data_IF_440934923499
#
_entry.id   IF_440934923499
#
_cell.length_a   1.000
_cell.length_b   1.000
_cell.length_c   1.000
_cell.angle_alpha   90.00
_cell.angle_beta   90.00
_cell.angle_gamma   90.00
#
_symmetry.space_group_name_H-M   'P 1'
#
loop_
_entity.id
_entity.type
_entity.pdbx_description
1 polymer ?
#
# COMPACT_ATOMS: atom_id res chain seq x y z
N UNK A 1 -0.39 0.94 -9.08
CA UNK A 1 0.74 1.15 -8.37
C UNK A 1 1.96 0.20 -8.94
N UNK A 2 1.74 -1.14 -8.65
CA UNK A 2 2.17 -1.87 -9.34
C UNK A 2 3.14 -1.80 -10.71
N UNK A 3 1.91 -1.41 -11.97
CA UNK A 3 2.82 -0.99 -13.32
C UNK A 3 4.03 0.67 -12.78
N UNK A 4 3.37 1.54 -11.73
CA UNK A 4 4.61 2.48 -11.74
C UNK A 4 5.77 2.31 -10.82
N UNK A 5 5.47 0.97 -9.77
CA UNK A 5 6.50 0.75 -9.61
C UNK A 5 7.74 -0.23 -10.21
N UNK A 6 6.66 -1.20 -11.57
CA UNK A 6 7.56 -1.68 -12.57
C UNK A 6 8.19 -0.57 -13.44
N UNK A 7 7.48 0.60 -13.58
CA UNK A 7 8.20 1.61 -14.25
C UNK A 7 9.81 2.43 -13.85
N UNK A 8 9.49 2.24 -12.78
CA UNK A 8 10.33 3.21 -11.82
C UNK A 8 11.69 1.88 -11.37
N UNK A 9 11.79 0.17 -11.30
CA UNK A 9 12.63 -0.64 -11.09
C UNK A 9 13.03 -0.49 -13.13
N UNK A 10 12.59 -0.39 -14.03
CA UNK A 10 13.13 -0.40 -15.54
C UNK A 10 13.87 0.92 -15.60
N UNK A 11 13.65 1.97 -14.97
CA UNK A 11 14.34 3.27 -15.07
C UNK A 11 15.56 3.55 -14.34
N UNK A 12 16.17 3.92 -15.19
CA UNK A 12 17.53 4.06 -14.54
C UNK A 12 17.66 5.42 -13.42
N UNK A 13 17.80 5.51 -12.18
CA UNK A 13 17.45 6.60 -11.32
C UNK A 13 18.13 7.40 -11.69
N UNK A 14 19.11 8.16 -12.31
CA UNK A 14 19.69 9.26 -12.57
C UNK A 14 18.88 9.77 -13.95
N UNK A 15 17.87 8.91 -14.53
CA UNK A 15 16.82 9.61 -15.38
C UNK A 15 16.17 10.81 -14.86
N UNK A 16 15.82 12.06 -15.52
CA UNK A 16 14.66 12.78 -14.70
C UNK A 16 13.13 12.15 -15.08
N UNK A 17 13.19 11.57 -16.43
CA UNK A 17 12.32 10.06 -16.38
C UNK A 17 11.48 10.14 -14.88
N UNK A 18 12.36 9.07 -14.25
CA UNK A 18 12.50 8.73 -12.78
C UNK A 18 11.62 9.46 -12.02
N UNK A 19 12.53 10.43 -11.98
CA UNK A 19 11.97 11.57 -11.16
C UNK A 19 10.20 12.05 -11.22
N UNK A 20 10.00 11.97 -12.51
CA UNK A 20 8.67 12.15 -12.57
C UNK A 20 7.87 11.16 -12.69
N UNK A 21 8.23 9.82 -12.79
CA UNK A 21 7.25 8.57 -12.08
C UNK A 21 7.24 8.28 -10.79
N UNK A 22 8.54 8.44 -10.10
CA UNK A 22 8.45 8.83 -8.72
C UNK A 22 7.39 9.59 -7.65
N UNK A 23 7.22 10.62 -8.31
CA UNK A 23 6.58 11.83 -7.36
C UNK A 23 5.12 11.60 -8.14
N UNK A 24 4.45 11.04 -9.07
CA UNK A 24 3.29 10.46 -9.58
C UNK A 24 2.94 9.45 -9.20
N UNK A 25 3.76 8.77 -8.54
CA UNK A 25 3.47 7.15 -7.77
C UNK A 25 3.68 7.60 -6.65
N UNK A 26 4.07 8.53 -5.89
CA UNK A 26 3.81 9.36 -4.65
C UNK A 26 2.73 9.68 -4.08
N UNK A 27 2.16 10.96 -5.00
CA UNK A 27 1.23 11.04 -5.33
C UNK A 27 -0.41 9.94 -4.93
N UNK A 28 -0.07 9.34 -6.30
CA UNK A 28 -1.25 8.39 -5.90
C UNK A 28 -1.19 7.42 -4.74
N UNK A 29 -0.30 7.11 -3.95
CA UNK A 29 0.06 6.41 -2.76
C UNK A 29 -0.04 7.76 -1.61
N UNK A 30 -0.76 8.42 -1.80
CA UNK A 30 -0.62 9.59 -0.73
C UNK A 30 -2.44 9.79 -1.12
N UNK A 31 -2.66 9.66 -2.04
CA UNK A 31 -4.31 10.06 -2.31
C UNK A 31 -4.76 8.86 -1.95
N UNK A 32 -4.55 7.19 -2.00
CA UNK A 32 -4.92 6.11 -1.82
C UNK A 32 -4.79 6.32 0.16
N UNK A 33 -4.33 6.62 0.15
CA UNK A 33 -4.05 6.40 1.85
C UNK A 33 -5.02 7.12 2.54
N UNK A 34 -5.36 8.49 2.17
CA UNK A 34 -6.23 9.48 2.48
C UNK A 34 -7.94 8.80 2.83
N UNK A 35 -7.86 8.33 1.15
CA UNK A 35 -9.46 7.65 1.00
C UNK A 35 -9.36 6.49 2.27
N UNK A 36 -8.46 5.59 2.30
CA UNK A 36 -8.68 4.48 3.29
C UNK A 36 -9.19 5.16 4.26
N UNK A 37 -7.73 6.03 5.06
CA UNK A 37 -8.41 6.61 6.40
C UNK A 37 -9.70 7.36 6.76
N UNK A 38 -10.38 7.75 5.31
CA UNK A 38 -11.47 8.88 5.29
C UNK A 38 -12.92 8.25 5.20
N UNK A 39 -12.23 6.58 4.75
CA UNK A 39 -13.34 6.38 3.94
C UNK A 39 -13.82 4.29 4.22
N UNK A 40 -12.76 3.87 4.25
CA UNK A 40 -12.56 2.54 4.63
C UNK A 40 -12.50 1.88 5.74
N UNK A 41 -11.45 2.75 6.56
CA UNK A 41 -11.35 2.87 7.85
C UNK A 41 -12.77 2.85 8.91
N UNK A 42 -13.10 4.00 8.23
CA UNK A 42 -14.58 4.65 8.97
C UNK A 42 -16.00 3.49 8.83
N UNK A 43 -15.95 2.46 7.61
CA UNK A 43 -16.34 2.02 7.35
C UNK A 43 -16.18 0.40 8.04
N UNK A 44 -14.95 0.04 8.20
CA UNK A 44 -14.37 -0.89 8.75
C UNK A 44 -14.81 -0.60 10.49
N UNK A 45 -14.46 -0.34 10.62
CA UNK A 45 -14.92 0.70 12.25
C UNK A 45 -16.24 0.18 12.68
N UNK A 46 -17.14 -0.01 11.64
CA UNK A 46 -18.69 0.42 12.08
C UNK A 46 -19.36 -1.64 11.60
N UNK A 47 -18.32 -1.80 10.71
CA UNK A 47 -18.86 -3.22 10.22
C UNK A 47 -18.31 -4.45 11.12
N UNK A 48 -16.93 -4.48 11.53
CA UNK A 48 -16.47 -5.24 12.20
C UNK A 48 -16.22 -5.07 13.93
N UNK A 49 -16.38 -6.11 14.46
CA UNK A 49 -16.17 -5.94 16.04
C UNK A 49 -14.59 -6.75 16.00
N UNK A 50 -14.62 -6.07 17.40
CA UNK A 50 -12.86 -6.34 18.00
C UNK A 50 -12.36 -7.56 17.51
N UNK A 51 -13.47 -8.47 18.20
CA UNK A 51 -12.45 -9.80 17.97
C UNK A 51 -12.24 -10.01 15.89
N UNK A 52 -13.23 -9.61 15.39
CA UNK A 52 -12.73 -9.70 13.91
C UNK A 52 -11.31 -8.70 13.29
N UNK A 53 -11.58 -7.59 13.83
CA UNK A 53 -10.22 -6.65 13.81
C UNK A 53 -8.98 -7.42 13.90
N UNK A 54 -9.17 -8.23 15.09
CA UNK A 54 -8.02 -8.78 16.32
C UNK A 54 -7.12 -10.09 14.97
N UNK A 55 -8.56 -11.24 14.52
CA UNK A 55 -8.32 -11.83 13.62
C UNK A 55 -7.87 -11.57 12.32
N UNK A 56 -7.83 -10.46 11.66
CA UNK A 56 -7.16 -9.99 10.66
C UNK A 56 -6.44 -9.36 10.44
N UNK A 57 -5.83 -8.35 11.68
CA UNK A 57 -4.98 -8.32 11.92
C UNK A 57 -3.53 -8.87 11.55
N UNK A 58 -3.74 -10.45 12.91
CA UNK A 58 -3.33 -11.41 13.41
C UNK A 58 -2.99 -12.09 11.69
N UNK A 59 -4.00 -12.48 11.00
CA UNK A 59 -3.97 -13.11 9.52
C UNK A 59 -3.27 -12.42 8.78
N UNK A 60 -3.18 -10.85 8.40
CA UNK A 60 -2.37 -9.67 8.18
C UNK A 60 -0.89 -9.85 8.23
N UNK A 61 -0.77 -9.77 9.73
CA UNK A 61 0.74 -9.42 10.04
C UNK A 61 1.27 -11.32 9.42
N UNK A 62 0.89 -12.10 9.78
CA UNK A 62 1.49 -13.63 9.59
C UNK A 62 1.65 -13.76 7.64
N UNK A 63 0.75 -13.00 7.36
CA UNK A 63 0.88 -13.26 5.67
C UNK A 63 1.86 -12.08 5.59
N UNK A 64 1.90 -11.24 5.92
CA UNK A 64 3.23 -10.08 5.79
C UNK A 64 4.63 -10.73 5.92
N UNK A 65 4.70 -11.23 7.15
CA UNK A 65 5.98 -12.06 7.51
C UNK A 65 6.27 -13.62 6.95
N UNK A 66 5.68 -13.73 5.85
CA UNK A 66 5.86 -14.96 4.91
C UNK A 66 6.30 -14.26 3.75
N UNK A 67 5.91 -13.06 3.74
CA UNK A 67 5.83 -12.76 2.22
C UNK A 67 7.51 -11.80 2.13
N UNK A 68 8.06 -11.24 3.72
CA UNK A 68 9.04 -10.65 3.95
C UNK A 68 10.33 -11.90 4.33
N UNK A 69 10.05 -13.04 4.12
CA UNK A 69 10.78 -14.03 4.45
C UNK A 69 10.83 -14.60 3.18
N UNK A 70 10.14 -14.57 2.06
CA UNK A 70 10.32 -15.01 0.91
C UNK A 70 11.37 -13.90 -0.37
N UNK A 71 11.10 -12.86 -0.40
CA UNK A 71 11.94 -11.49 -0.52
C UNK A 71 13.87 -11.66 -0.69
#
# INVERSE_FOLDING_TARGET
MDEMMEELDETEMSSPAWLATAKKLSEKVHHHLKEEEQKFFQMAGKLLDEKQKQSLAGEYVKEYEEQLAEG
#
